data_IF_168333596077
#
_entry.id   IF_168333596077
#
_cell.length_a   1.000
_cell.length_b   1.000
_cell.length_c   1.000
_cell.angle_alpha   90.00
_cell.angle_beta   90.00
_cell.angle_gamma   90.00
#
_symmetry.space_group_name_H-M   'P 1'
#
loop_
_entity.id
_entity.type
_entity.pdbx_description
1 polymer ?
#
# COMPACT_ATOMS: atom_id res chain seq x y z
N UNK A 1 -1.10 -29.59 24.57
CA UNK A 1 -2.85 -28.76 24.46
C UNK A 1 -2.66 -27.20 24.68
N UNK A 2 -2.34 -26.31 25.75
CA UNK A 2 -1.90 -25.15 25.62
C UNK A 2 -1.28 -24.69 24.42
N UNK A 3 -0.01 -25.00 24.26
CA UNK A 3 1.15 -25.04 23.03
C UNK A 3 0.23 -24.66 21.77
N UNK A 4 -0.28 -25.59 21.38
CA UNK A 4 -1.04 -25.86 19.75
C UNK A 4 -2.17 -24.70 19.91
N UNK A 5 -2.95 -24.50 20.70
CA UNK A 5 -4.32 -23.36 21.09
C UNK A 5 -2.93 -22.16 21.08
N UNK A 6 -1.89 -21.78 21.92
CA UNK A 6 -0.72 -20.92 21.30
C UNK A 6 -0.67 -20.43 19.54
N UNK A 7 -0.09 -21.29 19.50
CA UNK A 7 0.04 -21.42 17.98
C UNK A 7 -1.43 -21.31 16.90
N UNK A 8 -2.12 -21.25 17.52
CA UNK A 8 -3.15 -21.47 16.77
C UNK A 8 -3.88 -20.32 16.58
N UNK A 9 -4.15 -19.67 17.69
CA UNK A 9 -4.51 -17.96 18.14
C UNK A 9 -3.06 -17.59 17.44
N UNK A 10 -2.06 -17.24 17.59
CA UNK A 10 -1.33 -16.80 16.78
C UNK A 10 -1.55 -16.65 15.15
N UNK A 11 -1.15 -17.77 14.62
CA UNK A 11 -1.68 -18.29 13.10
C UNK A 11 -2.99 -16.64 12.65
N UNK A 12 -3.97 -17.53 13.50
CA UNK A 12 -4.71 -16.74 13.65
C UNK A 12 -4.82 -14.89 13.46
N UNK A 13 -4.17 -14.85 14.26
CA UNK A 13 -3.68 -13.05 14.28
C UNK A 13 -2.86 -12.25 12.56
N UNK A 14 -1.77 -13.52 12.53
CA UNK A 14 -1.32 -13.51 11.46
C UNK A 14 -1.93 -13.28 10.12
N UNK A 15 -2.99 -14.47 10.32
CA UNK A 15 -3.76 -14.24 8.71
C UNK A 15 -4.82 -12.76 8.90
N UNK A 16 -4.87 -12.35 9.81
CA UNK A 16 -5.42 -11.06 10.11
C UNK A 16 -4.83 -9.90 9.59
N UNK A 17 -3.40 -9.93 9.92
CA UNK A 17 -2.72 -8.81 9.47
C UNK A 17 -2.22 -9.03 8.61
N UNK A 18 -2.24 -9.85 7.61
CA UNK A 18 -1.75 -9.94 6.05
C UNK A 18 -3.26 -9.31 5.33
N UNK A 19 -4.32 -9.67 5.92
CA UNK A 19 -5.56 -9.35 5.36
C UNK A 19 -5.66 -7.33 5.40
N UNK A 20 -5.72 -7.20 6.46
CA UNK A 20 -5.31 -5.87 6.79
C UNK A 20 -4.30 -4.87 6.00
N UNK A 21 -3.71 -5.70 6.13
CA UNK A 21 -2.50 -5.04 4.79
C UNK A 21 -2.49 -5.38 3.66
N UNK A 22 -2.92 -6.26 2.83
CA UNK A 22 -3.72 -6.53 1.76
C UNK A 22 -4.60 -5.31 1.24
N UNK A 23 -5.92 -5.23 2.50
CA UNK A 23 -6.44 -4.00 1.81
C UNK A 23 -5.97 -2.75 1.88
N UNK A 24 -5.24 -2.56 2.89
CA UNK A 24 -4.33 -1.10 2.87
C UNK A 24 -3.70 -0.80 1.96
N UNK A 25 -2.71 -1.97 1.17
CA UNK A 25 -2.30 -1.73 0.23
C UNK A 25 -2.71 -1.32 -1.49
N UNK A 26 -4.17 -2.21 -1.38
CA UNK A 26 -4.71 -1.95 -2.56
C UNK A 26 -5.84 -0.36 -2.73
N UNK A 27 -5.97 0.06 -1.09
CA UNK A 27 -6.89 1.44 -0.88
C UNK A 27 -5.75 2.30 -1.07
N UNK A 28 -4.63 2.25 -0.75
CA UNK A 28 -3.93 3.43 -1.04
C UNK A 28 -3.05 3.58 -1.99
N UNK A 29 -2.70 2.50 -2.77
CA UNK A 29 -2.51 2.95 -4.08
C UNK A 29 -3.69 3.29 -5.08
N UNK A 30 -4.73 2.90 -4.99
CA UNK A 30 -6.07 3.55 -5.47
C UNK A 30 -6.04 4.96 -5.63
N UNK A 31 -6.11 5.57 -4.28
CA UNK A 31 -6.11 6.53 -3.68
C UNK A 31 -4.78 7.47 -4.00
N UNK A 32 -3.67 7.16 -3.75
CA UNK A 32 -2.47 7.51 -4.55
C UNK A 32 -2.48 8.09 -5.80
N UNK A 33 -3.30 6.93 -6.87
CA UNK A 33 -3.51 7.28 -8.23
C UNK A 33 -4.42 8.18 -8.62
N UNK A 34 -5.50 8.55 -8.06
CA UNK A 34 -6.74 9.50 -7.73
C UNK A 34 -6.21 10.90 -7.29
N UNK A 35 -5.20 10.61 -6.50
CA UNK A 35 -4.81 12.56 -6.09
C UNK A 35 -3.75 12.55 -6.68
N UNK A 36 -2.97 11.91 -7.22
CA UNK A 36 -1.79 12.10 -8.55
C UNK A 36 -2.31 12.33 -9.42
N UNK A 37 -3.45 12.16 -9.94
CA UNK A 37 -4.08 12.18 -11.15
C UNK A 37 -4.69 13.32 -11.76
N UNK A 38 -5.37 14.16 -10.10
CA UNK A 38 -5.67 15.38 -9.81
C UNK A 38 -4.63 17.13 -9.79
N UNK A 39 -3.96 16.37 -9.89
CA UNK A 39 -2.41 17.67 -9.93
C UNK A 39 -1.73 17.67 -10.99
N UNK A 40 -1.79 17.39 -12.29
CA UNK A 40 -1.55 17.70 -13.71
C UNK A 40 -0.13 16.54 -13.59
N UNK A 41 0.42 16.19 -14.99
CA UNK A 41 1.70 15.67 -14.70
C UNK A 41 3.01 16.12 -14.14
N UNK A 42 2.92 17.85 -13.74
CA UNK A 42 4.61 17.52 -13.11
C UNK A 42 4.27 17.20 -11.61
N UNK A 43 3.46 17.45 -11.24
CA UNK A 43 3.07 17.10 -9.56
C UNK A 43 2.76 15.72 -9.29
N UNK A 44 2.34 14.81 -10.72
CA UNK A 44 1.44 13.37 -10.33
C UNK A 44 1.87 11.82 -9.23
N UNK A 45 3.34 12.02 -9.67
CA UNK A 45 4.36 11.47 -9.01
C UNK A 45 4.46 11.46 -7.50
N UNK A 46 4.83 12.60 -7.49
CA UNK A 46 5.10 13.26 -5.89
C UNK A 46 3.77 13.41 -4.92
N UNK A 47 2.53 14.05 -5.26
CA UNK A 47 1.26 13.58 -4.88
C UNK A 47 0.65 12.60 -4.71
N UNK A 48 1.03 11.74 -5.48
CA UNK A 48 0.57 9.84 -5.44
C UNK A 48 1.66 9.47 -4.74
N UNK A 49 2.87 9.47 -4.16
CA UNK A 49 3.66 9.00 -3.28
C UNK A 49 3.18 9.74 -2.24
N UNK A 50 3.01 10.90 -1.93
CA UNK A 50 2.87 11.54 -0.30
C UNK A 50 1.43 11.43 0.09
N UNK A 51 0.22 11.03 -0.80
CA UNK A 51 -0.65 10.67 -0.46
C UNK A 51 -1.08 8.76 -0.01
N UNK A 52 -0.37 7.97 -0.74
CA UNK A 52 0.03 6.98 -0.31
C UNK A 52 0.47 6.49 1.11
N UNK A 53 1.74 7.44 1.24
CA UNK A 53 2.32 7.76 2.47
C UNK A 53 1.22 7.77 3.53
N UNK A 54 0.65 8.96 3.61
CA UNK A 54 -0.01 9.68 4.62
C UNK A 54 -0.92 8.78 5.03
N UNK A 55 -1.80 7.93 3.74
CA UNK A 55 -2.79 7.04 3.81
C UNK A 55 -2.55 6.12 4.30
N UNK A 56 -1.80 5.52 4.32
CA UNK A 56 -0.84 4.34 4.24
C UNK A 56 -0.66 3.82 5.89
N UNK A 57 0.14 5.37 6.41
CA UNK A 57 1.11 5.40 7.92
C UNK A 57 -0.58 5.87 9.00
N UNK A 58 -1.28 6.43 8.48
CA UNK A 58 -2.76 6.41 8.90
C UNK A 58 -3.25 5.25 9.76
N UNK A 59 -2.81 3.63 8.61
CA UNK A 59 -3.57 2.53 9.07
C UNK A 59 -3.11 2.08 9.38
N UNK A 60 -1.62 2.04 9.15
CA UNK A 60 -0.31 0.91 10.13
C UNK A 60 1.01 1.84 9.94
N UNK A 61 1.09 1.24 11.56
CA UNK A 61 1.75 2.23 12.67
C UNK A 61 3.36 1.92 11.95
N UNK A 62 3.45 0.65 11.21
CA UNK A 62 4.75 0.34 10.41
C UNK A 62 4.95 0.21 8.86
N UNK A 63 4.13 1.42 8.51
CA UNK A 63 4.00 1.84 7.44
C UNK A 63 5.53 1.74 6.68
N UNK A 64 6.18 3.26 6.85
CA UNK A 64 7.24 4.27 6.73
C UNK A 64 8.67 2.94 6.45
N UNK A 65 8.26 2.36 7.44
CA UNK A 65 9.78 1.15 7.78
C UNK A 65 9.58 -0.14 6.41
N UNK A 66 8.32 -0.23 6.02
CA UNK A 66 7.47 -1.45 5.43
C UNK A 66 7.18 -1.50 4.16
N UNK A 67 6.71 -0.34 3.67
CA UNK A 67 5.83 -0.11 2.93
C UNK A 67 7.17 0.45 1.75
N UNK A 68 7.04 -0.02 0.37
CA UNK A 68 7.80 0.60 -1.24
C UNK A 68 6.85 1.08 -1.82
N UNK A 69 6.74 2.07 -2.18
CA UNK A 69 5.64 2.70 -3.02
C UNK A 69 6.79 3.51 -4.40
N UNK A 70 5.99 2.47 -5.31
CA UNK A 70 6.49 2.89 -7.10
C UNK A 70 5.10 3.26 -7.71
N UNK A 71 5.65 4.54 -8.02
CA UNK A 71 4.79 5.58 -9.44
C UNK A 71 5.34 4.99 -11.26
N UNK A 72 4.55 4.79 -11.77
CA UNK A 72 5.05 4.47 -13.77
C UNK A 72 4.02 5.60 -14.52
N UNK A 73 3.90 5.80 -15.30
CA UNK A 73 3.48 6.46 -16.12
C UNK A 73 3.10 8.52 -15.83
N UNK A 74 2.19 8.84 -16.14
CA UNK A 74 2.23 10.15 -15.37
C UNK A 74 2.52 11.77 -16.35
N UNK A 75 3.55 10.72 -17.18
CA UNK A 75 4.46 12.10 -18.13
C UNK A 75 3.91 12.56 -18.83
N UNK A 76 2.52 13.43 -18.76
CA UNK A 76 1.95 13.93 -20.15
C UNK A 76 -0.25 13.94 -19.40
N UNK A 77 -0.91 14.59 -19.85
CA UNK A 77 -2.11 14.75 -19.69
C UNK A 77 -2.34 13.67 -20.12
N UNK A 78 -3.79 13.48 -20.26
CA UNK A 78 -4.43 11.49 -20.65
C UNK A 78 -3.39 10.76 -20.89
N UNK A 79 -2.31 10.41 -19.78
CA UNK A 79 -1.44 9.39 -19.88
C UNK A 79 -1.68 8.87 -18.66
N UNK A 80 -1.93 7.48 -18.14
CA UNK A 80 -2.31 6.79 -17.25
C UNK A 80 -0.59 7.05 -16.23
N UNK A 81 -1.17 7.58 -15.17
CA UNK A 81 -0.52 7.62 -13.88
C UNK A 81 -0.72 6.49 -12.95
N UNK A 82 0.49 5.04 -12.91
CA UNK A 82 0.26 3.63 -11.86
C UNK A 82 0.47 4.27 -11.07
N UNK A 83 0.62 3.67 -10.13
CA UNK A 83 0.83 3.37 -8.33
C UNK A 83 1.06 2.21 -7.88
N UNK A 84 2.02 0.95 -7.60
CA UNK A 84 2.10 0.26 -7.12
C UNK A 84 2.92 0.54 -6.02
N UNK A 85 2.17 -0.38 -4.57
CA UNK A 85 2.36 -0.46 -3.41
C UNK A 85 3.12 -1.76 -3.00
N UNK A 86 3.91 -1.98 -2.37
CA UNK A 86 4.67 -3.35 -1.80
C UNK A 86 4.68 -3.05 -0.33
N UNK A 87 3.88 -3.89 0.83
CA UNK A 87 4.14 -3.49 2.19
C UNK A 87 4.68 -5.07 2.73
N UNK A 88 5.89 -5.09 3.54
CA UNK A 88 6.14 -6.34 4.22
C UNK A 88 5.28 -6.51 5.55
N UNK A 89 4.65 -7.43 5.72
CA UNK A 89 3.99 -7.70 6.50
C UNK A 89 4.99 -8.29 7.77
N UNK A 90 4.82 -7.83 8.99
CA UNK A 90 5.82 -7.85 10.35
C UNK A 90 4.98 -9.73 10.49
N UNK A 91 6.20 -10.43 11.72
CA UNK A 91 5.70 -11.45 11.59
C UNK A 91 5.39 -11.54 13.25
N UNK A 92 4.62 -11.80 13.64
CA UNK A 92 4.17 -11.76 15.29
C UNK A 92 5.21 -12.87 15.94
N UNK A 93 5.74 -13.94 15.31
CA UNK A 93 6.72 -14.82 15.98
C UNK A 93 7.26 -15.93 14.51
N UNK A 94 8.52 -16.01 15.13
CA UNK A 94 9.77 -16.82 14.25
C UNK A 94 8.95 -17.87 13.28
N UNK A 95 8.26 -18.48 14.38
CA UNK A 95 7.32 -19.90 13.39
C UNK A 95 6.60 -19.21 11.83
N UNK A 96 6.02 -18.11 11.44
CA UNK A 96 5.40 -17.39 11.52
C UNK A 96 6.07 -16.95 10.15
N UNK A 97 5.96 -16.98 8.32
CA UNK A 97 6.93 -16.60 7.66
C UNK A 97 6.09 -14.95 7.41
N UNK A 98 7.33 -14.25 6.95
CA UNK A 98 6.89 -12.82 7.00
C UNK A 98 6.45 -12.70 5.66
N UNK A 99 5.54 -11.99 4.97
CA UNK A 99 4.94 -12.14 3.78
C UNK A 99 5.04 -10.76 3.43
N UNK A 100 5.60 -10.48 1.87
CA UNK A 100 4.96 -9.15 1.11
C UNK A 100 3.64 -9.37 0.41
N UNK A 101 2.74 -8.46 0.68
CA UNK A 101 1.60 -7.82 0.10
C UNK A 101 1.73 -7.07 -0.98
N UNK A 102 1.03 -7.10 -2.26
CA UNK A 102 0.93 -5.63 -3.38
C UNK A 102 -0.15 -5.45 -3.66
N UNK A 103 -0.75 -3.92 -3.92
CA UNK A 103 -1.63 -3.04 -4.52
C UNK A 103 -0.94 -2.45 -5.21
N UNK A 104 -2.05 -2.68 -6.48
CA UNK A 104 -1.43 -1.56 -7.55
C UNK A 104 -3.37 -0.89 -7.72
N UNK A 105 -2.73 0.76 -8.45
CA UNK A 105 -4.18 1.31 -8.95
C UNK A 105 -3.48 2.47 -9.92
N UNK A 106 -4.29 2.25 -10.59
CA UNK A 106 -4.58 3.52 -11.76
C UNK A 106 -5.15 4.29 -12.54
N UNK A 107 -5.08 5.82 -12.88
CA UNK A 107 -5.97 6.83 -13.52
C UNK A 107 -5.08 7.43 -14.38
N UNK A 108 -6.31 8.05 -15.36
CA UNK A 108 -5.64 8.96 -16.20
C UNK A 108 -5.43 10.20 -15.88
N UNK A 109 -3.83 10.79 -16.23
CA UNK A 109 -3.85 12.70 -15.43
C UNK A 109 -4.60 12.87 -15.92
N UNK A 110 -5.64 13.86 -15.41
CA UNK A 110 -6.47 14.90 -15.87
C UNK A 110 -5.51 16.40 -16.17
N UNK A 111 -6.41 17.44 -16.44
CA UNK A 111 -5.39 18.55 -16.52
C UNK A 111 -5.92 19.22 -15.57
N UNK A 112 -4.57 20.25 -15.21
CA UNK A 112 -4.83 21.02 -14.30
C UNK A 112 -5.97 22.05 -14.09
N UNK A 113 -7.22 21.69 -13.43
CA UNK A 113 -7.99 22.88 -13.10
C UNK A 113 -8.28 24.34 -12.82
#
# INVERSE_FOLDING_TARGET
MLFIFVLLVGLIIQIMMLSTAQNVVISTAAEGARAGSRVGPALSHTVAKQTVNNYGSGLLSNWNKNATVNTSGGGGIGKELKVTVSYKVPSIAILFPSQTVSGSGSQIVEEMQ
#
